data_IF_410457929995
#
_entry.id   IF_410457929995
#
_cell.length_a   1.000
_cell.length_b   1.000
_cell.length_c   1.000
_cell.angle_alpha   90.00
_cell.angle_beta   90.00
_cell.angle_gamma   90.00
#
_symmetry.space_group_name_H-M   'P 1'
#
loop_
_entity.id
_entity.type
_entity.pdbx_description
1 polymer ?
#
# COMPACT_ATOMS: atom_id res chain seq x y z
N UNK A 1 -18.65 -11.36 10.35
CA UNK A 1 -18.60 -10.20 9.66
C UNK A 1 -18.00 -10.26 8.61
N UNK A 2 -18.75 -9.44 7.61
CA UNK A 2 -18.12 -9.45 6.22
C UNK A 2 -17.37 -8.35 5.91
N UNK A 3 -16.12 -8.68 4.82
CA UNK A 3 -15.15 -7.66 4.76
C UNK A 3 -15.68 -6.89 3.40
N UNK A 4 -14.95 -5.82 3.61
CA UNK A 4 -15.55 -4.72 2.15
C UNK A 4 -14.29 -4.61 1.57
N UNK A 5 -14.29 -5.05 0.36
CA UNK A 5 -12.64 -4.59 -0.61
C UNK A 5 -12.85 -3.50 -1.75
N UNK A 6 -11.93 -2.66 -1.60
CA UNK A 6 -11.71 -0.94 -2.05
C UNK A 6 -10.81 -0.76 -2.99
N UNK A 7 -10.69 -0.39 -3.91
CA UNK A 7 -9.36 0.03 -4.78
C UNK A 7 -8.47 1.08 -4.30
N UNK A 8 -7.20 1.14 -4.30
CA UNK A 8 -6.33 2.39 -3.25
C UNK A 8 -5.44 2.12 -4.65
N UNK A 9 -5.38 4.29 -5.21
CA UNK A 9 -4.70 4.42 -5.56
C UNK A 9 -3.43 5.11 -5.23
N UNK A 10 -2.05 4.70 -5.85
CA UNK A 10 -1.00 5.07 -4.82
C UNK A 10 -0.76 6.16 -5.90
N UNK A 11 -1.00 6.08 -7.05
CA UNK A 11 -0.27 7.19 -7.65
C UNK A 11 -0.59 8.77 -7.53
N UNK A 12 -1.19 8.88 -6.37
CA UNK A 12 -2.37 10.15 -5.20
C UNK A 12 -0.96 10.25 -4.02
N UNK A 13 -0.89 10.87 -3.46
CA UNK A 13 -0.31 11.69 -2.62
C UNK A 13 -1.02 11.89 -1.38
N UNK A 14 -1.54 12.03 -0.47
CA UNK A 14 -1.94 10.85 -0.22
C UNK A 14 -2.87 9.87 -0.83
N UNK A 15 -2.67 8.79 -0.79
CA UNK A 15 -3.39 7.34 -1.63
C UNK A 15 -5.03 7.34 -1.72
N UNK A 16 -5.67 7.80 -2.63
CA UNK A 16 -7.19 7.75 -2.64
C UNK A 16 -7.86 6.26 -2.86
N UNK A 17 -9.07 6.52 -2.45
CA UNK A 17 -9.86 5.28 -2.30
C UNK A 17 -10.67 5.43 -3.37
N UNK A 18 -10.69 4.68 -4.40
CA UNK A 18 -11.35 4.37 -6.08
C UNK A 18 -12.86 3.95 -5.13
N UNK A 19 -13.91 5.10 -4.83
CA UNK A 19 -14.98 4.50 -4.20
C UNK A 19 -16.17 4.27 -5.02
N UNK A 20 -16.22 3.93 -6.32
CA UNK A 20 -17.06 3.99 -6.84
C UNK A 20 -17.77 2.57 -6.96
N UNK A 21 -16.82 1.65 -6.70
CA UNK A 21 -17.31 0.43 -6.58
C UNK A 21 -16.80 -0.26 -4.89
N UNK A 22 -18.03 -0.90 -4.75
CA UNK A 22 -17.23 -1.75 -3.37
C UNK A 22 -17.27 -2.94 -3.78
N UNK A 23 -16.18 -4.11 -3.46
CA UNK A 23 -16.54 -5.42 -3.43
C UNK A 23 -16.88 -5.85 -2.37
N UNK A 24 -17.28 -7.42 -2.37
CA UNK A 24 -17.73 -8.27 -1.29
C UNK A 24 -16.64 -9.24 -1.52
N UNK A 25 -15.83 -9.03 -2.28
CA UNK A 25 -14.71 -10.19 -3.16
C UNK A 25 -13.30 -9.66 -3.33
N UNK A 26 -12.49 -10.72 -3.28
CA UNK A 26 -11.40 -9.78 -3.55
C UNK A 26 -11.01 -10.01 -5.14
N UNK A 27 -11.39 -10.73 -5.43
CA UNK A 27 -11.76 -11.27 -7.26
C UNK A 27 -12.58 -10.64 -8.18
N UNK A 28 -12.91 -9.50 -7.64
CA UNK A 28 -13.40 -9.14 -8.19
C UNK A 28 -13.01 -7.17 -8.27
N UNK A 29 -12.62 -6.88 -7.53
CA UNK A 29 -11.33 -6.07 -7.70
C UNK A 29 -10.31 -6.01 -8.36
N UNK A 30 -9.92 -7.40 -8.10
CA UNK A 30 -8.72 -7.69 -9.02
C UNK A 30 -8.90 -8.23 -10.82
N UNK A 31 -10.36 -8.58 -10.67
CA UNK A 31 -10.67 -7.85 -12.58
C UNK A 31 -10.50 -7.00 -12.71
N UNK A 32 -11.42 -6.21 -11.78
CA UNK A 32 -11.37 -4.48 -12.25
C UNK A 32 -9.95 -3.61 -12.58
N UNK A 33 -9.09 -4.03 -11.68
CA UNK A 33 -7.77 -3.58 -12.32
C UNK A 33 -6.67 -3.96 -13.42
N UNK A 34 -7.33 -5.38 -13.91
CA UNK A 34 -6.95 -5.79 -14.72
C UNK A 34 -7.51 -5.66 -16.07
N UNK A 35 -8.43 -5.23 -15.94
CA UNK A 35 -9.56 -4.83 -16.60
C UNK A 35 -8.87 -3.26 -17.29
N UNK A 36 -8.69 -2.39 -16.06
CA UNK A 36 -8.03 -1.31 -16.12
C UNK A 36 -9.35 -0.22 -15.77
N UNK A 37 -9.34 0.07 -14.44
CA UNK A 37 -10.25 1.15 -14.14
C UNK A 37 -10.34 2.56 -14.71
N UNK A 38 -11.11 3.00 -15.09
CA UNK A 38 -11.21 4.60 -16.10
C UNK A 38 -10.36 5.71 -15.12
N UNK A 39 -9.87 6.29 -16.27
CA UNK A 39 -8.89 7.40 -15.34
C UNK A 39 -7.76 6.54 -14.90
N UNK A 40 -7.50 5.44 -14.54
CA UNK A 40 -6.78 4.78 -13.56
C UNK A 40 -5.75 3.45 -13.54
N UNK A 41 -6.11 3.19 -15.21
CA UNK A 41 -5.47 2.28 -16.38
C UNK A 41 -4.01 2.30 -16.19
N UNK A 42 -3.12 3.22 -15.90
CA UNK A 42 -1.61 3.17 -15.70
C UNK A 42 -1.06 3.60 -14.27
N UNK A 43 -2.36 3.71 -13.14
CA UNK A 43 -1.79 3.96 -11.94
C UNK A 43 -1.33 2.37 -11.22
N UNK A 44 -0.23 3.41 -10.12
CA UNK A 44 -0.15 2.28 -8.86
C UNK A 44 -1.07 2.09 -8.18
N UNK A 45 -1.64 0.56 -8.56
CA UNK A 45 -3.37 0.36 -7.33
C UNK A 45 -3.01 -1.06 -6.71
N UNK A 46 -3.43 -0.65 -5.59
CA UNK A 46 -3.70 -1.96 -4.24
C UNK A 46 -5.18 -1.84 -3.70
N UNK A 47 -5.38 -2.86 -3.28
CA UNK A 47 -6.49 -3.69 -2.84
C UNK A 47 -6.46 -3.94 -1.56
N UNK A 48 -7.46 -2.62 -1.41
CA UNK A 48 -7.81 -2.67 0.50
C UNK A 48 -8.38 -3.12 1.07
N UNK A 49 -8.96 -4.58 2.03
CA UNK A 49 -9.84 -5.09 2.78
C UNK A 49 -10.16 -4.45 4.01
N UNK A 50 -11.12 -4.03 4.15
CA UNK A 50 -11.99 -3.30 5.14
C UNK A 50 -12.90 -4.17 6.13
N UNK A 51 -12.45 -4.14 7.81
CA UNK A 51 -13.71 -4.55 8.58
C UNK A 51 -14.26 -3.28 9.61
N UNK A 52 -13.91 -2.41 8.76
CA UNK A 52 -13.90 -0.96 9.71
C UNK A 52 -12.99 -0.72 10.84
N UNK A 53 -11.80 -0.54 10.83
CA UNK A 53 -11.09 0.20 9.46
C UNK A 53 -10.63 -1.13 8.65
N UNK A 54 -9.21 -0.44 7.61
CA UNK A 54 -8.56 -1.16 7.05
C UNK A 54 -7.74 -2.33 7.71
N UNK A 55 -7.66 -3.34 7.18
CA UNK A 55 -6.85 -4.44 8.28
C UNK A 55 -5.85 -4.96 7.33
N UNK A 56 -5.99 -5.06 6.07
CA UNK A 56 -5.30 -5.44 5.36
C UNK A 56 -5.29 -4.91 3.90
N UNK A 57 -3.94 -5.11 3.12
CA UNK A 57 -3.18 -4.41 1.95
C UNK A 57 -3.11 -5.81 1.16
N UNK A 58 -4.01 -5.62 -0.16
CA UNK A 58 -3.77 -6.83 -1.34
C UNK A 58 -2.75 -6.18 -2.39
N UNK A 59 -1.39 -6.48 -2.47
CA UNK A 59 -0.69 -6.32 -4.04
C UNK A 59 -1.39 -6.62 -5.14
N UNK A 60 -2.11 -6.80 -6.06
CA UNK A 60 -2.30 -7.17 -7.09
C UNK A 60 -1.59 -8.11 -7.71
N UNK A 61 -1.76 -9.14 -8.68
CA UNK A 61 -1.37 -9.79 -9.56
C UNK A 61 -0.74 -8.52 -10.56
N UNK A 62 0.94 -9.23 -11.51
CA UNK A 62 1.12 -8.71 -12.38
C UNK A 62 0.27 -8.83 -13.52
N UNK A 63 -0.49 -10.33 -13.96
CA UNK A 63 -0.74 -10.38 -14.98
C UNK A 63 -1.84 -9.21 -15.77
N UNK A 64 -1.49 -8.76 -16.29
CA UNK A 64 -2.01 -7.70 -17.45
C UNK A 64 -1.91 -7.81 -18.52
N UNK A 65 -1.90 -6.92 -19.59
CA UNK A 65 -1.36 -6.65 -20.79
C UNK A 65 -0.27 -6.04 -20.41
N UNK A 66 1.39 -5.80 -21.07
CA UNK A 66 2.44 -4.59 -20.71
C UNK A 66 1.66 -3.62 -21.13
N UNK A 67 1.10 -2.27 -19.74
CA UNK A 67 0.49 -1.24 -19.28
C UNK A 67 2.30 -0.56 -19.13
N UNK A 68 2.75 0.37 -20.01
CA UNK A 68 4.05 0.53 -20.31
C UNK A 68 4.15 1.93 -19.09
N UNK A 69 5.04 1.68 -18.17
CA UNK A 69 5.67 3.11 -17.81
C UNK A 69 5.65 3.17 -16.18
N UNK A 70 5.03 2.37 -15.21
CA UNK A 70 4.70 2.41 -13.63
C UNK A 70 4.75 1.14 -12.96
N UNK A 71 5.65 1.47 -11.39
CA UNK A 71 5.91 0.12 -11.20
C UNK A 71 4.61 -1.42 -10.43
N UNK A 72 4.41 -1.90 -11.31
CA UNK A 72 3.20 -2.84 -10.96
C UNK A 72 4.27 -3.37 -10.13
N UNK A 73 4.03 -4.57 -9.36
CA UNK A 73 4.26 -5.54 -8.33
C UNK A 73 4.96 -6.79 -9.20
N UNK A 74 6.43 -6.32 -10.09
CA UNK A 74 6.90 -7.53 -10.90
C UNK A 74 6.60 -9.05 -10.88
N UNK A 75 6.41 -9.76 -9.58
CA UNK A 75 7.06 -10.94 -8.63
C UNK A 75 5.90 -11.35 -8.16
N UNK A 76 4.80 -10.94 -8.09
CA UNK A 76 3.33 -11.89 -7.54
C UNK A 76 2.36 -12.56 -9.05
N UNK A 77 2.16 -13.65 -8.92
CA UNK A 77 1.19 -14.16 -9.41
C UNK A 77 -0.22 -14.91 -8.81
N UNK A 78 -0.09 -13.91 -7.90
CA UNK A 78 -1.58 -14.20 -7.05
C UNK A 78 -1.58 -12.66 -6.31
N UNK A 79 -2.66 -12.33 -5.91
CA UNK A 79 -2.80 -11.49 -5.20
C UNK A 79 -2.09 -11.39 -3.69
N UNK A 80 -1.04 -10.93 -3.09
CA UNK A 80 -0.36 -10.79 -1.77
C UNK A 80 -1.01 -9.85 -0.78
N UNK A 81 -1.42 -10.59 0.58
CA UNK A 81 -1.69 -9.73 1.44
C UNK A 81 -0.98 -9.23 2.40
N UNK A 82 -0.87 -7.90 3.17
CA UNK A 82 -0.28 -8.05 3.89
C UNK A 82 -1.17 -7.35 5.41
N UNK A 83 -1.11 -7.77 6.59
CA UNK A 83 -1.81 -6.99 7.80
C UNK A 83 -1.24 -5.32 7.82
N UNK A 84 -1.81 -4.26 8.17
CA UNK A 84 -1.81 -2.78 8.57
C UNK A 84 -0.65 -2.94 9.45
N UNK A 85 -0.78 -3.19 10.55
CA UNK A 85 0.08 -3.56 11.68
C UNK A 85 1.52 -3.92 11.20
N UNK A 86 1.53 -4.73 9.97
CA UNK A 86 3.10 -5.06 9.45
C UNK A 86 3.65 -3.61 8.81
N UNK A 87 2.36 -3.45 7.72
CA UNK A 87 3.01 -1.80 7.02
C UNK A 87 3.27 -0.86 8.05
N UNK A 88 2.53 -0.81 9.11
CA UNK A 88 3.32 0.44 9.97
C UNK A 88 4.35 0.40 10.52
N UNK A 89 4.92 -1.01 10.74
CA UNK A 89 5.99 -1.40 11.21
C UNK A 89 7.05 -0.86 10.05
N UNK A 90 7.10 -1.33 9.03
CA UNK A 90 7.59 -1.49 8.22
C UNK A 90 7.83 -0.11 7.69
N UNK A 91 6.95 0.65 7.85
CA UNK A 91 6.61 2.52 7.95
C UNK A 91 8.05 3.27 8.97
N UNK A 92 7.62 2.65 9.97
CA UNK A 92 9.07 2.67 11.36
C UNK A 92 10.48 2.30 10.54
N UNK A 93 10.47 1.32 10.40
CA UNK A 93 11.55 1.10 9.99
C UNK A 93 12.33 2.07 8.97
N UNK A 94 11.39 1.63 7.55
CA UNK A 94 12.06 2.90 6.40
C UNK A 94 12.60 4.28 7.29
N UNK A 95 11.38 5.05 8.25
CA UNK A 95 11.84 6.10 8.81
C UNK A 95 13.33 6.33 10.03
N UNK A 96 13.06 5.41 10.60
CA UNK A 96 14.23 5.37 12.05
C UNK A 96 14.99 4.26 12.14
N UNK A 97 14.97 2.90 11.94
CA UNK A 97 15.36 2.25 11.47
C UNK A 97 16.57 1.62 11.47
N UNK A 98 17.29 0.77 12.46
CA UNK A 98 18.89 0.38 12.41
C UNK A 98 18.95 0.12 10.86
N UNK A 99 20.26 0.09 10.21
CA UNK A 99 20.86 -0.41 8.40
C UNK A 99 20.38 -2.30 8.78
N UNK A 100 20.89 -2.98 9.91
CA UNK A 100 20.45 -4.15 9.97
C UNK A 100 19.40 -4.18 9.91
N UNK A 101 17.82 -3.37 10.01
CA UNK A 101 16.64 -3.31 10.10
C UNK A 101 16.17 -3.44 8.18
N UNK A 102 16.81 -2.29 8.07
CA UNK A 102 16.85 -1.58 6.59
C UNK A 102 17.34 -3.50 5.52
N UNK A 103 18.22 -3.75 5.77
CA UNK A 103 18.91 -5.14 5.10
C UNK A 103 17.88 -6.03 5.12
N UNK A 104 17.62 -6.66 6.74
CA UNK A 104 16.36 -7.18 6.88
C UNK A 104 15.05 -7.27 5.86
N UNK A 105 14.69 -6.01 5.73
CA UNK A 105 13.36 -5.67 4.81
C UNK A 105 13.51 -5.79 3.88
N UNK A 106 15.00 -5.23 3.07
CA UNK A 106 15.34 -5.68 1.71
C UNK A 106 15.43 -7.06 0.89
N UNK A 107 15.81 -7.86 2.14
CA UNK A 107 15.76 -9.34 2.02
C UNK A 107 14.83 -10.50 1.98
N UNK A 108 13.13 -9.86 2.64
CA UNK A 108 12.35 -10.13 2.58
C UNK A 108 11.22 -10.45 1.75
N UNK A 109 10.23 -10.81 1.78
CA UNK A 109 8.90 -10.65 0.78
C UNK A 109 8.19 -8.97 0.89
N UNK A 110 8.79 -8.66 2.17
CA UNK A 110 8.49 -7.04 2.37
C UNK A 110 8.62 -6.28 1.55
N UNK A 111 10.00 -6.35 0.61
CA UNK A 111 10.79 -5.41 -0.17
C UNK A 111 9.40 -4.88 -1.12
N UNK A 112 8.73 -5.09 -1.36
CA UNK A 112 7.52 -4.66 -2.23
C UNK A 112 6.75 -3.43 -1.89
N UNK A 113 7.46 -3.60 -0.82
CA UNK A 113 6.76 -2.12 0.35
C UNK A 113 7.27 -1.31 0.80
N UNK A 114 7.70 -0.70 -0.58
CA UNK A 114 8.92 0.77 -0.50
C UNK A 114 8.54 1.81 0.33
N UNK A 115 9.01 2.50 0.81
CA UNK A 115 8.91 3.69 1.50
C UNK A 115 7.70 4.62 0.95
N UNK A 116 7.97 5.07 -0.34
CA UNK A 116 7.03 6.10 -1.11
C UNK A 116 5.69 5.07 -1.27
N UNK A 117 5.40 4.09 -1.25
CA UNK A 117 3.79 2.89 -1.18
C UNK A 117 3.34 3.85 0.36
N UNK A 118 4.07 2.96 1.30
CA UNK A 118 3.89 3.07 2.38
C UNK A 118 4.05 4.58 2.75
N UNK A 119 4.52 5.59 2.54
CA UNK A 119 4.31 6.87 3.04
C UNK A 119 2.91 7.66 2.36
N UNK A 120 2.85 7.49 1.07
CA UNK A 120 1.39 7.52 0.47
C UNK A 120 -0.03 6.88 0.96
N UNK A 121 0.24 5.67 1.74
CA UNK A 121 -0.77 5.37 2.18
C UNK A 121 -1.22 5.77 3.89
N UNK A 122 -0.30 6.71 4.27
CA UNK A 122 -0.05 6.89 5.37
C UNK A 122 -1.85 6.93 6.22
N UNK A 123 -2.17 7.72 5.47
CA UNK A 123 -3.96 8.32 6.17
C UNK A 123 -4.83 6.93 6.06
N UNK A 124 -4.74 5.94 5.17
CA UNK A 124 -4.94 4.70 5.29
C UNK A 124 -4.72 3.93 6.22
N UNK A 125 -3.76 4.21 6.80
CA UNK A 125 -2.39 3.35 8.24
C UNK A 125 -3.43 3.54 9.26
N UNK A 126 -3.45 5.22 9.46
CA UNK A 126 -4.16 6.04 10.28
C UNK A 126 -2.82 6.59 11.16
N UNK A 127 -1.43 6.59 10.45
CA UNK A 127 -0.23 7.85 10.51
C UNK A 127 -0.60 9.31 9.99
N UNK A 128 -0.49 9.62 11.29
CA UNK A 128 -0.28 11.16 10.63
C UNK A 128 1.24 11.90 10.40
N UNK A 129 0.81 12.88 9.03
CA UNK A 129 1.52 13.05 8.23
C UNK A 129 2.92 13.96 9.24
N UNK A 130 3.89 13.95 9.70
CA UNK A 130 5.03 14.23 10.55
C UNK A 130 4.65 14.76 11.99
N UNK A 131 4.54 14.28 12.62
CA UNK A 131 5.18 14.71 13.94
C UNK A 131 6.61 14.99 13.79
N UNK A 132 6.66 16.63 13.68
CA UNK A 132 8.30 16.98 13.69
C UNK A 132 8.99 16.34 15.04
N UNK A 133 10.19 15.52 14.56
CA UNK A 133 10.88 15.13 15.82
C UNK A 133 11.28 16.50 16.93
N UNK A 134 11.16 16.38 17.83
CA UNK A 134 11.14 17.98 18.49
C UNK A 134 12.35 17.98 18.93
N UNK A 135 13.07 18.84 18.12
CA UNK A 135 14.51 19.36 17.97
C UNK A 135 14.38 20.67 19.59
N UNK A 136 13.78 20.12 20.67
CA UNK A 136 14.37 20.71 21.98
C UNK A 136 15.54 20.44 22.22
N UNK A 137 16.74 20.31 21.66
CA UNK A 137 18.05 20.61 21.84
C UNK A 137 18.01 21.81 23.39
N UNK A 138 18.95 21.28 23.97
CA UNK A 138 19.68 22.28 25.03
C UNK A 138 19.65 23.76 24.38
N UNK A 139 19.13 24.79 25.28
CA UNK A 139 19.55 26.29 25.16
C UNK A 139 19.62 26.62 26.88
N UNK A 140 20.97 26.27 27.36
CA UNK A 140 21.33 27.13 28.18
C UNK A 140 20.81 27.20 30.02
#
# INVERSE_FOLDING_TARGET
MSSVYRVLCLSHDPAIILSEVEYHRPEAAVSDIAAGIDGHAECDLLIGRYSYPLIEVGCPPATGPERSGRPRCSTHSTTEWVDVAWLRILLAVHRNGTKEMQELVGATQLRHWSYERLRRLRDELGIDADEPADQSGEGR
#
